data_IF_871653185503
#
_entry.id   IF_871653185503
#
_cell.length_a   1.000
_cell.length_b   1.000
_cell.length_c   1.000
_cell.angle_alpha   90.00
_cell.angle_beta   90.00
_cell.angle_gamma   90.00
#
_symmetry.space_group_name_H-M   'P 1'
#
loop_
_entity.id
_entity.type
_entity.pdbx_description
1 polymer ?
2 non-polymer ?
3 water ?
#
# COMPACT_ATOMS: atom_id res chain seq x y z
N UNK A 10 -2.40 20.20 15.94
CA UNK A 10 -3.68 19.74 15.31
C UNK A 10 -3.70 18.23 15.01
N UNK A 11 -2.53 17.64 14.78
CA UNK A 11 -2.42 16.20 14.45
C UNK A 11 -2.68 15.29 15.66
N UNK A 12 -2.11 15.70 16.79
CA UNK A 12 -2.31 15.00 18.04
C UNK A 12 -3.80 15.01 18.37
N UNK A 13 -4.44 16.17 18.28
CA UNK A 13 -5.85 16.26 18.67
C UNK A 13 -6.67 15.33 17.76
N UNK A 14 -6.33 15.31 16.47
CA UNK A 14 -6.95 14.39 15.53
C UNK A 14 -6.75 12.94 16.01
N UNK A 15 -5.54 12.62 16.43
CA UNK A 15 -5.28 11.29 16.96
C UNK A 15 -6.02 10.90 18.24
N UNK A 16 -6.33 11.88 19.12
CA UNK A 16 -7.18 11.64 20.30
C UNK A 16 -8.57 11.19 19.88
N UNK A 17 -9.04 11.73 18.75
CA UNK A 17 -10.41 11.52 18.27
C UNK A 17 -10.57 10.11 17.67
N UNK A 18 -9.50 9.57 17.10
CA UNK A 18 -9.48 8.20 16.61
C UNK A 18 -8.05 7.67 16.47
N UNK A 19 -7.72 6.61 17.22
CA UNK A 19 -6.38 6.03 17.23
C UNK A 19 -5.97 5.58 15.81
N UNK A 20 -4.75 5.93 15.43
CA UNK A 20 -4.26 5.59 14.10
C UNK A 20 -3.92 4.08 14.06
N UNK A 21 -4.14 3.48 12.91
CA UNK A 21 -4.03 2.03 12.71
C UNK A 21 -3.55 1.80 11.26
N UNK A 22 -2.40 2.37 10.95
CA UNK A 22 -1.94 2.38 9.56
C UNK A 22 -1.41 1.00 9.20
N UNK A 23 -1.55 0.67 7.93
CA UNK A 23 -0.87 -0.47 7.36
C UNK A 23 0.55 -0.04 7.09
N UNK A 24 1.52 -0.85 7.49
CA UNK A 24 2.92 -0.62 7.13
C UNK A 24 3.26 -1.71 6.13
N UNK A 25 3.81 -1.31 5.00
CA UNK A 25 4.11 -2.23 3.91
C UNK A 25 5.47 -2.01 3.28
N UNK A 26 5.97 -3.08 2.68
CA UNK A 26 7.20 -3.06 1.91
C UNK A 26 7.27 -4.29 1.02
N UNK A 27 7.62 -4.08 -0.24
CA UNK A 27 7.78 -5.15 -1.22
C UNK A 27 9.14 -5.00 -1.87
N UNK A 28 9.67 -6.08 -2.42
CA UNK A 28 10.74 -5.96 -3.38
C UNK A 28 10.15 -5.28 -4.63
N UNK A 29 10.99 -4.56 -5.37
CA UNK A 29 10.52 -3.75 -6.50
C UNK A 29 9.91 -4.61 -7.63
N UNK A 30 10.31 -5.88 -7.73
CA UNK A 30 9.71 -6.80 -8.73
C UNK A 30 8.47 -7.56 -8.18
N UNK A 31 8.04 -7.17 -6.98
CA UNK A 31 6.95 -7.81 -6.27
C UNK A 31 7.08 -9.31 -6.13
N UNK A 32 8.31 -9.79 -6.04
CA UNK A 32 8.56 -11.18 -5.78
C UNK A 32 8.34 -11.51 -4.30
N UNK A 33 8.40 -10.53 -3.40
CA UNK A 33 8.13 -10.84 -2.00
C UNK A 33 7.62 -9.65 -1.23
N UNK A 34 6.85 -9.96 -0.20
CA UNK A 34 6.46 -8.99 0.79
C UNK A 34 7.50 -9.03 1.89
N UNK A 35 8.08 -7.87 2.21
CA UNK A 35 9.08 -7.79 3.25
C UNK A 35 8.45 -7.32 4.54
N UNK A 36 7.47 -6.42 4.44
CA UNK A 36 6.79 -5.89 5.63
C UNK A 36 5.30 -5.84 5.35
N UNK A 37 4.51 -6.35 6.29
CA UNK A 37 3.05 -6.17 6.27
C UNK A 37 2.54 -6.43 7.66
N UNK A 38 1.67 -5.57 8.16
CA UNK A 38 1.08 -5.79 9.48
C UNK A 38 -0.40 -6.24 9.42
N UNK A 39 -0.98 -6.58 10.57
CA UNK A 39 -2.30 -7.18 10.60
C UNK A 39 -3.42 -6.20 10.24
N UNK A 40 -3.17 -4.89 10.34
CA UNK A 40 -4.15 -3.86 9.88
C UNK A 40 -4.63 -4.08 8.44
N UNK A 41 -3.77 -4.72 7.64
CA UNK A 41 -4.06 -5.01 6.23
C UNK A 41 -5.33 -5.82 6.08
N UNK A 42 -5.51 -6.80 6.96
CA UNK A 42 -6.62 -7.73 6.82
C UNK A 42 -8.00 -7.08 6.90
N UNK A 43 -8.25 -6.21 7.87
CA UNK A 43 -9.59 -5.59 7.94
C UNK A 43 -9.81 -4.58 6.83
N UNK A 44 -8.79 -3.80 6.50
CA UNK A 44 -8.97 -2.73 5.54
C UNK A 44 -9.10 -3.32 4.13
N UNK A 45 -8.19 -4.23 3.75
CA UNK A 45 -8.17 -4.77 2.40
C UNK A 45 -9.20 -5.87 2.23
N UNK A 46 -9.59 -6.50 3.33
CA UNK A 46 -10.48 -7.65 3.26
C UNK A 46 -9.85 -8.92 2.71
N UNK A 47 -8.53 -9.02 2.82
CA UNK A 47 -7.75 -10.18 2.35
C UNK A 47 -6.71 -10.57 3.39
N UNK A 48 -6.19 -11.80 3.32
CA UNK A 48 -5.32 -12.30 4.37
C UNK A 48 -3.86 -11.96 4.09
N UNK A 49 -3.12 -11.77 5.17
CA UNK A 49 -1.70 -11.56 5.11
C UNK A 49 -1.04 -12.85 4.62
N UNK A 50 -1.53 -14.01 5.06
CA UNK A 50 -1.01 -15.31 4.57
C UNK A 50 -1.04 -15.38 3.04
N UNK A 51 -2.17 -14.98 2.43
CA UNK A 51 -2.30 -15.01 0.97
C UNK A 51 -1.33 -14.05 0.33
N UNK A 52 -1.18 -12.87 0.93
CA UNK A 52 -0.24 -11.87 0.39
C UNK A 52 1.20 -12.38 0.38
N UNK A 53 1.62 -13.00 1.47
CA UNK A 53 2.97 -13.54 1.53
C UNK A 53 3.23 -14.58 0.42
N UNK A 54 2.25 -15.46 0.20
CA UNK A 54 2.35 -16.46 -0.85
C UNK A 54 2.23 -15.87 -2.26
N UNK A 55 1.45 -14.79 -2.43
CA UNK A 55 1.36 -14.07 -3.71
C UNK A 55 1.35 -12.56 -3.46
N UNK A 56 2.53 -11.95 -3.49
CA UNK A 56 2.64 -10.51 -3.19
C UNK A 56 1.86 -9.58 -4.11
N UNK A 57 1.44 -10.05 -5.28
CA UNK A 57 0.55 -9.27 -6.14
C UNK A 57 -0.91 -9.28 -5.67
N UNK A 58 -1.25 -10.09 -4.68
CA UNK A 58 -2.67 -10.27 -4.30
C UNK A 58 -3.37 -8.99 -3.84
N UNK A 59 -2.63 -8.03 -3.28
CA UNK A 59 -3.26 -6.79 -2.84
C UNK A 59 -3.93 -6.05 -4.00
N UNK A 60 -3.47 -6.26 -5.23
CA UNK A 60 -4.08 -5.59 -6.39
C UNK A 60 -5.54 -6.00 -6.60
N UNK A 61 -5.86 -7.23 -6.24
CA UNK A 61 -7.23 -7.70 -6.32
C UNK A 61 -8.17 -7.02 -5.35
N UNK A 62 -7.61 -6.39 -4.33
CA UNK A 62 -8.39 -5.66 -3.37
C UNK A 62 -8.57 -4.21 -3.74
N UNK A 63 -7.97 -3.79 -4.85
CA UNK A 63 -8.08 -2.40 -5.32
C UNK A 63 -9.08 -2.30 -6.46
N UNK A 64 -9.93 -1.28 -6.43
CA UNK A 64 -10.95 -1.09 -7.44
C UNK A 64 -10.24 -1.13 -8.80
N UNK A 65 -10.86 -1.77 -9.79
CA UNK A 65 -10.16 -1.96 -11.07
C UNK A 65 -9.74 -0.64 -11.75
N UNK A 66 -10.51 0.42 -11.55
CA UNK A 66 -10.13 1.73 -12.07
C UNK A 66 -8.84 2.23 -11.44
N UNK A 67 -8.63 1.99 -10.15
CA UNK A 67 -7.41 2.46 -9.46
C UNK A 67 -6.21 1.54 -9.64
N UNK A 68 -6.46 0.30 -10.03
CA UNK A 68 -5.33 -0.57 -10.47
C UNK A 68 -4.34 0.03 -11.47
N UNK A 69 -4.77 0.78 -12.49
CA UNK A 69 -3.80 1.40 -13.43
C UNK A 69 -3.08 2.61 -12.85
N UNK A 70 -3.75 3.35 -11.98
CA UNK A 70 -3.05 4.37 -11.25
C UNK A 70 -1.86 3.72 -10.55
N UNK A 71 -2.00 2.48 -10.07
CA UNK A 71 -0.89 1.84 -9.36
C UNK A 71 0.35 1.65 -10.27
N UNK A 72 0.13 1.36 -11.55
CA UNK A 72 1.23 1.27 -12.53
C UNK A 72 2.02 2.57 -12.59
N UNK A 73 1.31 3.69 -12.65
CA UNK A 73 1.94 5.01 -12.63
C UNK A 73 2.70 5.23 -11.32
N UNK A 74 2.10 4.80 -10.20
CA UNK A 74 2.75 4.90 -8.91
C UNK A 74 4.08 4.13 -8.91
N UNK A 75 4.06 2.88 -9.36
CA UNK A 75 5.28 2.05 -9.34
C UNK A 75 6.36 2.66 -10.24
N UNK A 76 5.94 3.15 -11.40
CA UNK A 76 6.87 3.82 -12.30
C UNK A 76 7.54 5.03 -11.62
N UNK A 77 6.78 5.87 -10.93
CA UNK A 77 7.35 6.99 -10.15
C UNK A 77 8.41 6.53 -9.16
N UNK A 78 8.11 5.45 -8.45
CA UNK A 78 9.02 4.89 -7.47
C UNK A 78 10.29 4.38 -8.11
N UNK A 79 10.16 3.76 -9.25
CA UNK A 79 11.31 3.29 -9.98
C UNK A 79 12.14 4.38 -10.55
N UNK A 80 11.56 5.54 -10.78
CA UNK A 80 12.29 6.70 -11.21
C UNK A 80 12.88 7.44 -10.04
N UNK A 81 12.77 6.87 -8.85
CA UNK A 81 13.41 7.43 -7.66
C UNK A 81 12.59 8.47 -6.93
N UNK A 82 11.32 8.62 -7.29
CA UNK A 82 10.43 9.61 -6.67
C UNK A 82 9.53 8.99 -5.60
N UNK A 83 9.13 9.78 -4.63
CA UNK A 83 8.14 9.31 -3.68
C UNK A 83 6.78 9.42 -4.34
N UNK A 84 5.80 8.68 -3.85
CA UNK A 84 4.48 8.74 -4.44
C UNK A 84 3.42 8.78 -3.34
N UNK A 85 2.26 9.29 -3.74
CA UNK A 85 1.18 9.63 -2.81
C UNK A 85 -0.04 9.44 -3.69
N UNK A 86 -0.91 8.51 -3.29
CA UNK A 86 -2.12 8.21 -4.05
C UNK A 86 -3.29 7.88 -3.13
N UNK A 87 -4.49 8.03 -3.65
CA UNK A 87 -5.67 7.64 -2.93
C UNK A 87 -6.41 6.66 -3.80
N UNK A 88 -6.89 5.56 -3.23
CA UNK A 88 -7.60 4.58 -4.04
C UNK A 88 -8.65 3.85 -3.25
N UNK A 89 -9.56 3.22 -3.99
CA UNK A 89 -10.66 2.49 -3.43
C UNK A 89 -10.28 1.03 -3.22
N UNK A 90 -10.61 0.49 -2.04
CA UNK A 90 -10.16 -0.84 -1.68
C UNK A 90 -11.27 -1.63 -1.00
N UNK A 91 -11.08 -2.95 -1.04
CA UNK A 91 -11.83 -3.98 -0.32
C UNK A 91 -12.96 -4.49 -1.21
N UNK A 92 -12.64 -5.54 -1.94
CA UNK A 92 -13.55 -6.09 -2.94
C UNK A 92 -14.79 -6.66 -2.26
N UNK A 93 -14.66 -7.16 -1.03
CA UNK A 93 -15.80 -7.75 -0.33
C UNK A 93 -16.84 -6.66 0.01
N UNK A 94 -16.37 -5.44 0.23
CA UNK A 94 -17.23 -4.30 0.52
C UNK A 94 -17.50 -3.43 -0.73
N UNK A 95 -17.43 -4.04 -1.90
CA UNK A 95 -17.59 -3.38 -3.19
C UNK A 95 -16.73 -2.13 -3.31
N UNK A 96 -15.50 -2.24 -2.82
CA UNK A 96 -14.53 -1.19 -2.88
C UNK A 96 -15.01 0.13 -2.28
N UNK A 97 -15.72 0.06 -1.18
CA UNK A 97 -16.24 1.29 -0.55
C UNK A 97 -15.26 1.91 0.45
N UNK A 98 -14.08 1.33 0.65
CA UNK A 98 -13.12 1.99 1.49
C UNK A 98 -12.22 2.84 0.64
N UNK A 99 -11.81 3.99 1.18
CA UNK A 99 -10.77 4.81 0.56
C UNK A 99 -9.56 4.74 1.43
N UNK A 100 -8.40 4.57 0.78
CA UNK A 100 -7.12 4.46 1.42
C UNK A 100 -6.16 5.47 0.82
N UNK A 101 -5.40 6.12 1.70
CA UNK A 101 -4.32 7.01 1.33
C UNK A 101 -3.01 6.25 1.48
N UNK A 102 -2.27 6.16 0.37
CA UNK A 102 -1.00 5.39 0.32
C UNK A 102 0.12 6.38 0.04
N UNK A 103 1.20 6.29 0.83
CA UNK A 103 2.39 7.03 0.53
C UNK A 103 3.53 6.00 0.49
N UNK A 104 4.37 6.12 -0.54
CA UNK A 104 5.47 5.20 -0.77
C UNK A 104 6.74 5.94 -1.12
N UNK A 105 7.85 5.30 -0.77
CA UNK A 105 9.19 5.76 -1.07
C UNK A 105 10.04 4.59 -1.58
N UNK A 106 11.00 4.90 -2.47
CA UNK A 106 11.91 3.91 -3.00
C UNK A 106 13.10 3.68 -2.05
N UNK A 107 13.55 2.43 -1.97
CA UNK A 107 14.79 2.10 -1.26
C UNK A 107 15.71 1.58 -2.37
N UNK A 108 16.90 2.12 -2.46
CA UNK A 108 17.76 1.89 -3.61
C UNK A 108 18.98 1.04 -3.29
N UNK A 109 19.57 0.45 -4.32
CA UNK A 109 20.79 -0.32 -4.15
C UNK A 109 21.99 0.58 -4.35
N UNK A 110 23.18 -0.02 -4.40
CA UNK A 110 24.43 0.72 -4.65
C UNK A 110 24.43 1.58 -5.93
N UNK A 111 23.71 1.14 -6.96
CA UNK A 111 23.71 1.83 -8.24
C UNK A 111 22.57 2.83 -8.36
N UNK A 112 21.81 3.04 -7.28
CA UNK A 112 20.76 4.04 -7.31
C UNK A 112 19.46 3.48 -7.87
N UNK A 113 19.41 2.17 -8.13
CA UNK A 113 18.20 1.56 -8.67
C UNK A 113 17.23 1.25 -7.53
N UNK A 114 15.95 1.46 -7.76
CA UNK A 114 14.93 1.14 -6.78
C UNK A 114 14.81 -0.38 -6.68
N UNK A 115 15.08 -0.93 -5.49
CA UNK A 115 15.03 -2.38 -5.29
C UNK A 115 13.96 -2.82 -4.29
N UNK A 116 13.48 -1.89 -3.47
CA UNK A 116 12.37 -2.13 -2.56
C UNK A 116 11.53 -0.88 -2.55
N UNK A 117 10.27 -1.05 -2.21
CA UNK A 117 9.34 0.08 -2.09
C UNK A 117 8.64 -0.08 -0.75
N UNK A 118 8.48 1.03 -0.05
CA UNK A 118 8.00 0.99 1.32
C UNK A 118 7.14 2.18 1.66
N UNK A 119 6.16 1.98 2.52
CA UNK A 119 5.33 3.10 2.98
C UNK A 119 4.22 2.67 3.90
N UNK A 120 3.16 3.48 3.92
CA UNK A 120 2.01 3.21 4.74
C UNK A 120 0.77 3.31 3.91
N UNK A 121 -0.32 2.78 4.45
CA UNK A 121 -1.64 2.95 3.84
C UNK A 121 -2.61 3.21 5.00
N UNK A 122 -3.40 4.28 4.90
CA UNK A 122 -4.33 4.66 5.95
C UNK A 122 -5.74 4.70 5.39
N UNK A 123 -6.66 4.08 6.12
CA UNK A 123 -8.07 4.07 5.78
C UNK A 123 -8.60 5.47 6.06
N UNK A 124 -8.98 6.21 5.03
CA UNK A 124 -9.54 7.57 5.17
C UNK A 124 -11.04 7.63 4.86
N UNK A 125 -11.63 6.46 4.75
CA UNK A 125 -13.05 6.11 5.05
C UNK A 125 -13.59 4.91 4.31
X LIG B 1 -0.59 -1.43 -0.07
X LIG B 1 0.32 -1.57 -1.18
X LIG B 1 0.53 -0.42 -2.02
X LIG B 1 1.89 -0.54 -2.72
X LIG B 1 1.96 0.39 -3.84
X LIG B 1 3.19 0.50 -4.57
X LIG B 1 3.35 -0.62 -5.60
X LIG B 1 2.40 -0.64 -6.69
X LIG B 1 2.72 -1.70 -7.61
X LIG B 1 1.82 -1.70 -8.82
X LIG B 1 2.17 -2.78 -9.69
X LIG B 1 1.19 -2.95 -10.72
#
# INVERSE_FOLDING_TARGET
RAKQQAAKSERRVRELTEATNDILWEFTADLSEVLVINSAYEDIWGRSVAKLRENPHDFLNGIHPEDRELMKDTMQSLMDGESADVECRVNATEEYQRWVWIQGEPITNDAGETVRVAGFARDIT
PG5 C1 O1 C2 C3 O2 C4 C5 O3 C6 C7 O4 C8
#
